data_IF_126545209444
#
_entry.id   IF_126545209444
#
_cell.length_a   1.000
_cell.length_b   1.000
_cell.length_c   1.000
_cell.angle_alpha   90.00
_cell.angle_beta   90.00
_cell.angle_gamma   90.00
#
_symmetry.space_group_name_H-M   'P 1'
#
loop_
_entity.id
_entity.type
_entity.pdbx_description
1 polymer ?
#
# COMPACT_ATOMS: atom_id res chain seq x y z
N UNK A 1 11.91 3.35 0.08
CA UNK A 1 12.09 4.49 0.64
C UNK A 1 12.97 5.53 -0.87
N UNK A 2 13.91 5.02 -1.93
CA UNK A 2 14.29 6.03 -2.68
C UNK A 2 13.23 6.43 -3.91
N UNK A 3 12.77 5.95 -4.45
CA UNK A 3 11.87 6.17 -5.21
C UNK A 3 10.55 7.39 -4.57
N UNK A 4 10.37 7.22 -3.38
CA UNK A 4 9.63 7.74 -2.46
C UNK A 4 10.17 9.72 -2.04
N UNK A 5 11.72 9.53 -1.86
CA UNK A 5 12.52 10.48 -1.86
C UNK A 5 12.20 10.96 -3.06
N UNK A 6 12.83 10.74 -3.98
CA UNK A 6 12.67 10.92 -5.29
C UNK A 6 11.53 11.39 -6.06
N UNK A 7 10.54 11.04 -5.64
CA UNK A 7 8.91 12.01 -6.15
C UNK A 7 8.92 12.99 -5.19
N UNK A 8 9.07 12.97 -3.77
CA UNK A 8 9.28 14.20 -2.84
C UNK A 8 10.20 15.56 -3.60
N UNK A 9 11.44 14.80 -3.89
CA UNK A 9 12.46 15.83 -4.09
C UNK A 9 12.08 16.64 -6.15
N UNK A 10 11.05 15.70 -6.78
CA UNK A 10 11.13 16.16 -8.11
C UNK A 10 9.62 16.86 -7.59
N UNK A 11 8.60 16.69 -7.00
CA UNK A 11 7.28 17.78 -6.59
C UNK A 11 7.57 19.00 -6.13
N UNK A 12 8.61 19.14 -5.14
CA UNK A 12 9.34 20.38 -4.63
C UNK A 12 10.63 21.09 -4.81
N UNK A 13 10.98 20.26 -6.33
CA UNK A 13 12.44 21.32 -6.82
C UNK A 13 12.37 22.78 -7.49
N UNK A 14 11.12 23.04 -7.49
CA UNK A 14 10.58 24.23 -8.04
C UNK A 14 10.63 25.31 -7.00
N UNK A 15 10.08 24.96 -5.54
CA UNK A 15 9.62 25.69 -4.51
C UNK A 15 10.65 25.11 -3.56
N UNK A 16 11.67 24.93 -3.42
CA UNK A 16 12.43 24.02 -2.44
C UNK A 16 12.91 24.42 -1.09
N UNK A 17 13.04 26.00 -0.90
CA UNK A 17 13.23 27.04 -0.17
C UNK A 17 11.40 27.48 0.33
N UNK A 18 10.53 27.16 0.08
CA UNK A 18 9.17 27.27 0.52
C UNK A 18 8.57 26.54 1.36
N UNK A 19 9.03 25.11 1.06
CA UNK A 19 8.30 23.96 2.00
C UNK A 19 9.03 24.00 3.13
N UNK A 20 8.00 23.68 4.13
CA UNK A 20 8.16 23.61 5.89
C UNK A 20 8.37 21.92 6.11
N UNK A 21 9.36 21.24 7.21
CA UNK A 21 9.79 20.51 7.71
C UNK A 21 8.34 19.46 7.77
N UNK A 22 7.01 20.25 8.13
CA UNK A 22 5.76 20.03 8.52
C UNK A 22 5.42 19.19 7.16
N UNK A 23 5.34 20.01 6.40
CA UNK A 23 4.56 19.80 4.87
C UNK A 23 5.45 18.65 4.37
N UNK A 24 6.99 18.58 4.66
CA UNK A 24 7.79 17.45 3.81
C UNK A 24 7.56 16.24 4.92
N UNK A 25 7.26 16.18 6.32
CA UNK A 25 6.82 15.22 6.87
C UNK A 25 5.49 14.69 6.76
N UNK A 26 4.58 15.54 6.16
CA UNK A 26 3.01 14.73 5.68
C UNK A 26 3.22 14.40 4.70
N UNK A 27 3.55 15.17 3.88
CA UNK A 27 3.53 14.18 2.13
C UNK A 27 4.55 12.92 2.55
N UNK A 28 5.27 12.75 3.20
CA UNK A 28 6.22 11.63 3.42
C UNK A 28 4.97 10.69 4.01
N UNK A 29 4.57 10.78 5.02
CA UNK A 29 3.52 10.22 6.01
C UNK A 29 2.23 9.52 4.83
N UNK A 30 1.98 10.47 4.35
CA UNK A 30 0.76 10.03 3.41
C UNK A 30 0.99 9.16 2.32
N UNK A 31 2.08 9.39 1.61
CA UNK A 31 2.63 8.37 0.70
C UNK A 31 2.88 7.08 1.27
N UNK A 32 3.59 7.00 2.26
CA UNK A 32 3.68 5.88 3.15
C UNK A 32 2.18 4.82 3.06
N UNK A 33 1.38 5.72 4.13
CA UNK A 33 -0.20 5.35 4.30
C UNK A 33 -0.41 4.93 3.23
N UNK A 34 -0.74 5.24 1.76
CA UNK A 34 -1.15 4.97 0.89
C UNK A 34 -0.44 3.41 0.54
N UNK A 35 0.66 3.49 0.62
CA UNK A 35 1.41 2.62 -0.01
C UNK A 35 0.68 1.34 0.83
N UNK A 36 0.76 1.34 1.98
CA UNK A 36 0.17 0.68 2.94
C UNK A 36 -1.34 0.02 2.93
N UNK A 37 -1.74 1.05 2.31
CA UNK A 37 -3.76 1.05 2.36
C UNK A 37 -3.79 -0.09 1.16
N UNK A 38 -2.89 0.43 -0.32
CA UNK A 38 -2.68 -0.58 -1.48
C UNK A 38 -2.31 -1.56 -1.12
N UNK A 39 -1.04 -2.55 -0.54
CA UNK A 39 -0.79 -3.42 -0.10
C UNK A 39 -2.34 -4.21 0.65
N UNK A 40 -2.72 -3.33 1.50
CA UNK A 40 -3.94 -4.22 2.65
C UNK A 40 -4.52 -4.72 1.29
N UNK A 41 -5.20 -3.88 0.39
CA UNK A 41 -6.51 -3.91 -0.70
C UNK A 41 -6.10 -5.54 -1.27
N UNK A 42 -4.87 -5.26 -1.70
CA UNK A 42 -4.27 -6.30 -2.35
C UNK A 42 -4.42 -7.98 -1.92
N UNK A 43 -4.37 -7.71 -0.61
CA UNK A 43 -4.29 -9.06 0.27
C UNK A 43 -5.22 -9.89 0.27
N UNK A 44 -6.79 -10.03 -0.01
CA UNK A 44 -7.60 -10.82 -0.31
C UNK A 44 -7.46 -11.34 -1.83
N UNK A 45 -6.91 -10.87 -2.69
CA UNK A 45 -6.57 -11.30 -4.00
C UNK A 45 -5.50 -12.37 -3.73
N UNK A 46 -4.38 -12.05 -3.30
CA UNK A 46 -3.06 -12.54 -3.59
C UNK A 46 -3.09 -13.82 -2.21
N UNK A 47 -4.24 -14.17 -1.15
CA UNK A 47 -4.99 -15.19 -0.36
C UNK A 47 -5.57 -16.04 -0.91
N UNK A 48 -6.25 -15.77 -2.58
CA UNK A 48 -6.86 -16.51 -3.49
C UNK A 48 -6.10 -16.49 -4.23
N UNK A 49 -5.84 -16.38 -4.82
CA UNK A 49 -4.10 -16.82 -5.65
C UNK A 49 -3.81 -17.82 -4.91
N UNK A 50 -3.16 -17.84 -3.76
CA UNK A 50 -2.48 -19.19 -3.18
C UNK A 50 -3.53 -20.43 -2.74
N UNK A 51 -4.84 -20.08 -2.24
CA UNK A 51 -5.56 -21.24 -2.23
C UNK A 51 -5.91 -21.38 -3.45
N UNK A 52 -5.36 -21.28 -4.51
CA UNK A 52 -6.23 -21.58 -5.71
C UNK A 52 -5.30 -22.06 -6.95
N UNK A 53 -3.75 -22.62 -5.63
CA UNK A 53 -3.05 -23.39 -6.47
C UNK A 53 -3.21 -24.87 -6.98
N UNK A 54 -2.85 -25.08 -7.76
CA UNK A 54 -3.13 -26.21 -8.26
C UNK A 54 -2.67 -28.24 -7.31
N UNK A 55 -1.42 -27.68 -7.27
CA UNK A 55 -0.63 -28.96 -6.98
C UNK A 55 -0.84 -29.26 -5.31
N UNK A 56 -0.95 -30.29 -5.72
CA UNK A 56 -1.23 -30.92 -3.70
C UNK A 56 -0.63 -30.75 -2.81
N UNK A 57 0.63 -30.93 -2.64
CA UNK A 57 2.12 -30.54 -2.20
C UNK A 57 2.27 -28.72 -1.94
N UNK A 58 1.72 -28.10 -2.83
CA UNK A 58 1.69 -26.53 -2.52
C UNK A 58 0.81 -26.41 -2.15
N UNK A 59 -0.07 -27.22 -1.87
CA UNK A 59 -1.67 -26.47 -1.18
C UNK A 59 -1.39 -26.68 0.08
N UNK A 60 -0.77 -27.57 0.85
CA UNK A 60 -0.91 -27.23 1.82
C UNK A 60 0.38 -26.16 3.03
N UNK A 61 1.45 -26.05 1.88
CA UNK A 61 2.10 -24.91 2.23
C UNK A 61 1.57 -23.84 2.07
N UNK A 62 0.58 -23.62 0.95
CA UNK A 62 -0.14 -21.97 0.26
C UNK A 62 -1.29 -21.68 1.46
N UNK A 63 -2.16 -22.71 1.93
CA UNK A 63 -2.94 -22.77 3.04
C UNK A 63 -2.29 -22.28 4.09
N UNK A 64 -1.05 -23.19 4.70
CA UNK A 64 -0.79 -22.09 5.75
C UNK A 64 -0.37 -20.91 5.24
N UNK A 65 0.60 -20.42 4.74
CA UNK A 65 1.02 -19.34 4.52
C UNK A 65 -0.46 -18.15 4.63
N UNK A 66 -1.67 -18.55 3.81
CA UNK A 66 -2.90 -18.46 3.34
C UNK A 66 -3.22 -17.91 5.09
N UNK A 67 -3.35 -18.87 5.64
CA UNK A 67 -3.56 -18.74 7.16
C UNK A 67 -2.92 -17.81 7.85
N UNK A 68 -1.75 -17.74 7.64
CA UNK A 68 -0.08 -16.80 8.27
C UNK A 68 -1.26 -15.22 7.96
N UNK A 69 -1.14 -15.31 6.86
CA UNK A 69 -1.33 -13.81 6.14
C UNK A 69 -2.76 -13.22 6.34
N UNK A 70 -3.65 -14.25 6.82
CA UNK A 70 -5.03 -13.79 7.44
C UNK A 70 -4.91 -13.44 8.37
N UNK A 71 -4.05 -13.94 9.30
CA UNK A 71 -3.72 -13.50 10.99
C UNK A 71 -3.43 -12.23 10.99
N UNK A 72 -2.07 -12.12 10.27
CA UNK A 72 -1.28 -10.48 10.30
C UNK A 72 -2.26 -9.46 9.65
N UNK A 73 -2.97 -9.78 8.80
CA UNK A 73 -3.89 -8.31 8.05
C UNK A 73 -5.22 -8.30 8.93
N UNK A 74 -5.70 -9.30 10.00
CA UNK A 74 -6.55 -9.07 10.61
C UNK A 74 -5.82 -8.32 12.33
N UNK A 75 -4.67 -8.39 12.71
CA UNK A 75 -4.07 -7.50 13.27
C UNK A 75 -3.81 -6.09 13.12
N UNK A 76 -3.65 -6.41 11.68
CA UNK A 76 -3.45 -5.00 11.22
C UNK A 76 -4.82 -4.05 10.90
N UNK A 77 -5.54 -4.65 10.64
CA UNK A 77 -7.20 -4.02 10.56
C UNK A 77 -7.92 -3.58 12.10
N UNK A 78 -7.18 -4.50 12.81
CA UNK A 78 -7.30 -3.95 14.28
C UNK A 78 -6.95 -2.83 14.67
N UNK A 79 -5.19 -2.47 14.33
CA UNK A 79 -4.84 -1.07 14.93
C UNK A 79 -5.22 -0.58 14.42
N UNK A 80 -5.61 -0.49 12.65
CA UNK A 80 -6.03 0.84 12.11
C UNK A 80 -7.43 1.03 12.16
N UNK A 81 -7.96 0.39 12.90
CA UNK A 81 -10.09 0.25 13.37
C UNK A 81 -10.05 1.47 14.34
N UNK A 82 -8.90 2.14 14.71
CA UNK A 82 -8.87 3.72 15.64
C UNK A 82 -8.57 4.91 14.80
N UNK A 83 -8.09 4.88 13.38
CA UNK A 83 -7.58 5.96 12.51
C UNK A 83 -8.69 5.40 11.01
N UNK A 84 -9.10 7.13 10.93
CA UNK A 84 -9.41 7.37 9.62
C UNK A 84 -8.39 6.84 8.61
N UNK A 85 -8.49 5.66 7.14
CA UNK A 85 -7.91 5.59 6.31
C UNK A 85 -8.67 6.11 5.15
N UNK A 86 -7.71 6.76 4.09
CA UNK A 86 -8.27 7.70 2.97
C UNK A 86 -8.94 6.54 2.27
N UNK A 87 -10.16 6.70 1.33
CA UNK A 87 -10.75 5.99 0.79
C UNK A 87 -10.21 5.68 -0.74
N UNK A 88 -9.33 4.65 -1.15
CA UNK A 88 -8.84 4.32 -2.58
C UNK A 88 -10.42 3.66 -3.21
N UNK A 89 -10.98 4.95 -3.68
CA UNK A 89 -11.84 4.22 -4.73
C UNK A 89 -11.90 3.52 -5.84
N UNK A 90 -10.75 2.65 -6.66
CA UNK A 90 -10.33 2.00 -7.32
C UNK A 90 -9.66 0.81 -7.12
N UNK A 91 -9.70 -0.29 -6.96
CA UNK A 91 -9.63 -1.21 -6.16
C UNK A 91 -8.68 -2.39 -7.60
N UNK A 92 -9.14 -2.18 -8.79
CA UNK A 92 -8.65 -2.94 -9.90
C UNK A 92 -7.38 -2.23 -9.78
N UNK A 93 -7.10 -1.25 -9.97
CA UNK A 93 -5.63 -0.42 -10.35
C UNK A 93 -4.32 -0.81 -9.30
N UNK A 94 -4.71 -0.84 -7.80
CA UNK A 94 -4.16 -1.69 -6.78
C UNK A 94 -3.81 -2.73 -6.43
N UNK A 95 -4.22 -3.99 -7.53
CA UNK A 95 -4.05 -4.75 -7.68
C UNK A 95 -2.54 -5.13 -7.87
N UNK A 96 -2.15 -4.36 -8.75
CA UNK A 96 -0.57 -4.46 -9.81
C UNK A 96 0.13 -2.88 -8.77
N UNK A 97 0.96 -3.39 -7.92
CA UNK A 97 2.25 -2.73 -7.66
C UNK A 97 2.76 -1.17 -8.22
N UNK A 98 2.95 -1.89 -9.65
CA UNK A 98 3.39 -0.53 -10.77
C UNK A 98 2.59 0.40 -11.19
N UNK A 99 0.79 -0.24 -10.79
CA UNK A 99 0.23 1.07 -11.10
C UNK A 99 -0.12 2.05 -9.70
N UNK A 100 0.52 1.27 -8.15
CA UNK A 100 0.39 2.20 -7.37
C UNK A 100 1.24 3.46 -7.57
N UNK A 101 2.34 4.02 -8.41
CA UNK A 101 2.55 5.23 -8.86
C UNK A 101 1.92 5.86 -9.60
N UNK A 102 0.97 5.27 -10.23
CA UNK A 102 0.17 6.40 -10.91
C UNK A 102 -1.38 7.17 -10.18
N UNK A 103 -1.50 6.40 -9.23
CA UNK A 103 -2.59 6.60 -8.54
C UNK A 103 -2.00 7.54 -7.08
N UNK A 104 -0.87 7.69 -6.61
CA UNK A 104 -0.08 8.17 -5.90
C UNK A 104 0.04 9.44 -6.40
N UNK A 105 0.10 10.05 -7.98
CA UNK A 105 0.79 11.15 -8.74
C UNK A 105 -0.82 11.98 -8.60
N UNK A 106 -1.97 11.53 -8.72
CA UNK A 106 -3.18 12.18 -8.87
C UNK A 106 -4.21 12.77 -7.81
N UNK A 107 -3.24 12.10 -6.37
CA UNK A 107 -3.61 12.70 -5.08
C UNK A 107 -3.23 13.93 -4.63
N UNK A 108 -2.24 14.71 -5.17
CA UNK A 108 -1.92 15.96 -4.71
C UNK A 108 -1.31 16.45 -6.03
N UNK A 109 -1.93 17.93 -5.91
CA UNK A 109 -1.68 19.25 -6.82
C UNK A 109 -0.46 19.82 -6.89
#
# INVERSE_FOLDING_TARGET
MYRITETILLSYYSNIDEVSQEELFAQLSSMIADILAACLTNLPQVIAMKCHTSFIEKREASVQVAAQLLGKTTQIINILQDRELPSLNDTDQLAFIDKWQVNLMHLFP
#
